data_IF_106164874980
#
_entry.id   IF_106164874980
#
_cell.length_a   1.000
_cell.length_b   1.000
_cell.length_c   1.000
_cell.angle_alpha   90.00
_cell.angle_beta   90.00
_cell.angle_gamma   90.00
#
_symmetry.space_group_name_H-M   'P 1'
#
loop_
_entity.id
_entity.type
_entity.pdbx_description
1 polymer ?
#
# COMPACT_ATOMS: atom_id res chain seq x y z
N UNK A 1 14.01 5.94 3.29
CA UNK A 1 13.40 5.88 2.52
C UNK A 1 13.29 4.26 2.65
N UNK A 2 11.72 3.75 1.86
CA UNK A 2 11.01 2.53 1.49
C UNK A 2 11.29 1.53 0.25
N UNK A 3 11.98 1.06 0.09
CA UNK A 3 11.94 -0.07 -1.39
C UNK A 3 11.18 -1.02 -1.44
N UNK A 4 10.28 -1.28 -0.71
CA UNK A 4 9.22 -2.29 -0.60
C UNK A 4 8.43 -2.39 0.28
N UNK A 5 7.33 -2.68 0.06
CA UNK A 5 6.05 -2.67 0.94
C UNK A 5 5.58 -4.28 0.88
N UNK A 6 5.51 -4.63 2.01
CA UNK A 6 4.93 -5.58 2.52
C UNK A 6 3.50 -5.70 3.03
N UNK A 7 2.53 -5.96 2.00
CA UNK A 7 0.84 -5.47 2.85
C UNK A 7 0.06 -6.82 3.08
N UNK A 8 -0.24 -6.78 4.73
CA UNK A 8 -1.28 -8.04 4.75
C UNK A 8 -2.56 -7.49 5.02
N UNK A 9 -3.53 -7.78 4.35
CA UNK A 9 -5.17 -7.76 3.84
C UNK A 9 -5.88 -9.00 4.80
N UNK A 10 -6.60 -8.35 5.52
CA UNK A 10 -7.61 -9.17 6.27
C UNK A 10 -8.88 -8.92 5.40
N UNK A 11 -10.04 -10.32 5.54
CA UNK A 11 -11.58 -9.85 4.85
C UNK A 11 -12.46 -9.29 6.21
N UNK A 12 -11.45 -8.07 6.28
CA UNK A 12 -12.54 -7.53 7.55
C UNK A 12 -12.25 -5.80 6.96
N UNK A 13 -13.60 -5.16 7.49
CA UNK A 13 -13.92 -3.60 7.17
C UNK A 13 -13.94 -3.03 8.48
N UNK A 14 -13.68 -2.10 9.16
CA UNK A 14 -12.93 -1.49 9.98
C UNK A 14 -13.67 -0.27 10.26
N UNK A 15 -13.84 0.03 9.06
CA UNK A 15 -14.70 1.77 9.30
C UNK A 15 -13.80 3.06 9.00
N UNK A 16 -14.34 4.19 8.16
CA UNK A 16 -13.25 5.05 7.63
C UNK A 16 -12.76 6.15 8.43
N UNK A 17 -13.17 6.03 9.69
CA UNK A 17 -12.89 6.29 10.93
C UNK A 17 -11.72 6.30 11.77
N UNK A 18 -11.27 4.18 11.41
CA UNK A 18 -10.25 4.02 12.16
C UNK A 18 -8.88 4.04 11.76
N UNK A 19 -7.86 3.71 12.71
CA UNK A 19 -6.72 4.00 12.50
C UNK A 19 -6.38 3.74 11.06
N UNK A 20 -5.95 5.07 9.94
CA UNK A 20 -4.90 4.28 8.64
C UNK A 20 -4.16 3.81 8.98
N UNK A 21 -3.66 2.92 7.91
CA UNK A 21 -2.17 2.16 7.23
C UNK A 21 -1.62 3.27 6.97
N UNK A 22 -1.22 4.31 6.36
CA UNK A 22 -0.60 5.27 6.56
C UNK A 22 -1.21 6.69 6.46
N UNK A 23 -0.06 7.84 7.56
CA UNK A 23 -0.72 9.00 7.54
C UNK A 23 0.18 9.67 6.42
N UNK A 24 -0.59 9.30 5.27
CA UNK A 24 0.65 10.36 4.23
C UNK A 24 0.37 11.87 4.35
N UNK A 25 0.83 13.12 4.18
CA UNK A 25 0.48 14.26 3.79
C UNK A 25 -0.12 15.01 2.19
N UNK A 26 -1.24 14.15 2.04
CA UNK A 26 -1.40 14.36 0.32
C UNK A 26 -2.50 15.14 0.20
N UNK A 27 -2.52 15.83 -0.39
CA UNK A 27 -3.92 16.97 -0.47
C UNK A 27 -4.37 16.82 -1.90
N UNK A 28 -4.26 16.31 -3.28
CA UNK A 28 -4.41 16.21 -4.46
C UNK A 28 -4.20 14.74 -4.98
N UNK A 29 -5.04 13.80 -5.44
CA UNK A 29 -5.16 12.87 -6.11
C UNK A 29 -3.63 12.60 -7.10
N UNK A 30 -3.24 13.27 -7.80
CA UNK A 30 -2.34 13.29 -8.76
C UNK A 30 -0.82 13.30 -7.45
N UNK A 31 -0.98 13.89 -6.68
CA UNK A 31 0.25 13.26 -5.44
C UNK A 31 -0.02 12.38 -4.60
N UNK A 32 -0.16 10.60 -5.39
CA UNK A 32 -0.69 9.71 -4.95
C UNK A 32 0.83 8.69 -5.16
N UNK A 33 1.42 7.67 -4.09
CA UNK A 33 2.39 7.39 -4.14
C UNK A 33 1.92 6.14 -4.77
N UNK A 34 2.46 5.96 -5.88
CA UNK A 34 1.77 4.65 -6.88
C UNK A 34 2.98 3.79 -7.05
N UNK A 35 2.80 2.19 -6.53
CA UNK A 35 3.07 1.30 -6.28
C UNK A 35 2.99 -0.08 -7.31
N UNK A 36 3.89 -0.24 -7.79
CA UNK A 36 4.07 -1.63 -8.66
C UNK A 36 3.72 -3.26 -7.81
N UNK A 37 2.77 -3.71 -7.50
CA UNK A 37 2.93 -5.13 -7.19
C UNK A 37 3.88 -5.75 -8.32
N UNK A 38 4.46 -6.81 -7.45
CA UNK A 38 4.88 -8.10 -7.94
C UNK A 38 4.87 -9.30 -7.55
N UNK A 39 4.37 -9.05 -6.34
CA UNK A 39 3.94 -10.77 -5.75
C UNK A 39 2.39 -10.19 -5.30
N UNK A 40 1.26 -11.59 -5.38
CA UNK A 40 -0.15 -11.02 -4.51
C UNK A 40 -0.09 -12.98 -4.04
N UNK A 41 -0.14 -12.98 -2.85
CA UNK A 41 -0.98 -14.74 -2.21
C UNK A 41 -1.49 -14.42 -1.75
N UNK A 42 -2.32 -15.56 -1.37
CA UNK A 42 -3.01 -16.09 0.20
C UNK A 42 -2.20 -16.48 1.24
N UNK A 43 -2.01 -16.33 2.49
CA UNK A 43 -1.67 -16.63 3.69
C UNK A 43 -2.51 -16.94 4.79
N UNK A 44 -3.13 -18.17 4.91
CA UNK A 44 -4.09 -18.48 5.79
C UNK A 44 -5.36 -18.10 5.24
N UNK A 45 -6.38 -17.52 5.95
CA UNK A 45 -7.66 -16.27 5.40
C UNK A 45 -7.00 -15.12 4.96
N UNK A 46 -5.81 -14.34 5.03
CA UNK A 46 -5.40 -13.22 4.67
C UNK A 46 -4.73 -13.33 3.02
N UNK A 47 -4.63 -11.82 2.29
CA UNK A 47 -3.73 -11.67 1.60
C UNK A 47 -2.51 -11.04 1.85
N UNK A 48 -0.96 -11.63 1.05
CA UNK A 48 -0.14 -10.66 1.26
C UNK A 48 0.31 -9.87 0.02
N UNK A 49 0.47 -9.11 -0.29
CA UNK A 49 0.69 -8.11 -1.50
C UNK A 49 2.40 -7.65 -1.05
N UNK A 50 3.14 -8.10 -2.12
CA UNK A 50 4.52 -7.32 -2.36
C UNK A 50 4.45 -6.41 -3.59
N UNK A 51 5.13 -4.94 -3.01
CA UNK A 51 4.64 -3.94 -3.89
C UNK A 51 6.02 -2.85 -3.89
N UNK A 52 7.07 -2.70 -4.82
CA UNK A 52 7.65 -1.65 -4.70
C UNK A 52 6.98 -0.01 -4.74
N UNK A 53 7.76 1.25 -5.08
CA UNK A 53 7.28 2.48 -5.27
C UNK A 53 7.76 2.15 -6.79
N UNK A 54 7.08 2.86 -7.65
CA UNK A 54 7.63 3.55 -8.76
C UNK A 54 8.09 4.67 -8.54
N UNK A 55 9.45 4.73 -8.92
CA UNK A 55 10.36 5.70 -8.79
C UNK A 55 9.66 6.68 -10.27
N UNK A 56 9.01 7.90 -9.56
CA UNK A 56 9.10 9.03 -10.38
C UNK A 56 9.97 9.17 -11.73
N UNK A 57 10.06 9.14 -12.85
CA UNK A 57 11.35 9.43 -13.66
C UNK A 57 11.77 10.78 -13.25
N UNK A 58 13.13 10.74 -12.96
CA UNK A 58 13.84 12.58 -12.35
C UNK A 58 13.60 13.02 -11.13
N UNK A 59 13.94 12.36 -10.06
CA UNK A 59 14.35 12.61 -8.88
C UNK A 59 15.96 12.17 -8.86
#
# INVERSE_FOLDING_TARGET
>A
MVDEFQLFIAGKFLGSSARPLLDLPLAQMSEALELNIIEMRAVGNDWRVIALPVSAPGV
#
